data_IF_112275469611
#
_entry.id   IF_112275469611
#
_cell.length_a   1.000
_cell.length_b   1.000
_cell.length_c   1.000
_cell.angle_alpha   90.00
_cell.angle_beta   90.00
_cell.angle_gamma   90.00
#
_symmetry.space_group_name_H-M   'P 1'
#
loop_
_entity.id
_entity.type
_entity.pdbx_description
1 polymer ?
#
# COMPACT_ATOMS: atom_id res chain seq x y z
N UNK A 1 -16.41 -9.92 4.49
CA UNK A 1 -15.90 -9.33 3.55
C UNK A 1 -13.82 -10.29 3.73
N UNK A 2 -13.92 -10.64 3.11
CA UNK A 2 -12.46 -11.22 2.54
C UNK A 2 -11.53 -10.57 2.85
N UNK A 3 -11.20 -10.71 3.54
CA UNK A 3 -9.27 -9.76 3.90
C UNK A 3 -8.98 -9.17 2.29
N UNK A 4 -8.34 -7.88 2.84
CA UNK A 4 -7.74 -7.45 1.60
C UNK A 4 -6.36 -8.08 1.49
N UNK A 5 -6.24 -9.02 -0.17
CA UNK A 5 -5.26 -8.94 -0.37
C UNK A 5 -3.87 -8.40 -1.05
N UNK A 6 -2.71 -8.92 -0.64
CA UNK A 6 -1.26 -8.11 -0.56
C UNK A 6 -1.48 -8.34 -2.30
N UNK A 7 -0.76 -7.40 -3.15
CA UNK A 7 -0.27 -7.16 -4.08
C UNK A 7 1.19 -7.54 -4.18
N UNK A 8 2.10 -7.75 -4.96
CA UNK A 8 3.01 -7.97 -5.55
C UNK A 8 3.47 -6.13 -5.53
N UNK A 9 4.40 -5.64 -4.64
CA UNK A 9 4.95 -5.16 -4.76
C UNK A 9 6.86 -4.47 -4.25
N UNK A 10 7.31 -4.04 -5.29
CA UNK A 10 8.51 -3.48 -5.18
C UNK A 10 8.50 -2.10 -3.61
N UNK A 11 9.38 -2.69 -3.11
CA UNK A 11 9.31 -1.65 -1.85
C UNK A 11 10.51 -1.10 -1.49
N UNK A 12 11.10 0.23 -1.05
CA UNK A 12 12.23 1.07 -1.28
C UNK A 12 12.98 0.02 -0.09
N UNK A 13 14.62 0.56 -0.03
CA UNK A 13 15.12 -0.44 1.14
C UNK A 13 14.86 0.66 2.28
N UNK A 14 14.31 2.04 2.28
CA UNK A 14 13.93 2.79 3.54
C UNK A 14 12.86 3.01 3.43
N UNK A 15 12.03 1.72 2.87
CA UNK A 15 10.24 1.74 3.03
C UNK A 15 9.32 2.88 2.70
N UNK A 16 10.24 3.88 2.02
CA UNK A 16 9.44 4.89 1.83
C UNK A 16 8.59 5.03 0.74
N UNK A 17 8.98 4.23 -0.38
CA UNK A 17 8.23 4.33 -1.31
C UNK A 17 8.08 3.19 -1.79
N UNK A 18 6.59 2.82 -2.42
CA UNK A 18 6.35 1.45 -3.35
C UNK A 18 5.99 1.47 -4.57
N UNK A 19 5.98 0.41 -5.31
CA UNK A 19 5.47 0.40 -6.93
C UNK A 19 5.23 -1.24 -7.10
N UNK A 20 4.05 -1.00 -8.22
CA UNK A 20 3.54 -1.71 -7.97
C UNK A 20 2.47 -2.05 -9.57
N UNK A 21 2.37 -3.29 -10.23
CA UNK A 21 1.32 -3.24 -11.43
C UNK A 21 -0.19 -2.78 -11.22
N UNK A 22 -0.41 -1.72 -11.86
CA UNK A 22 -2.17 -1.15 -11.04
C UNK A 22 -2.75 -2.04 -11.65
N UNK A 23 -3.02 -2.91 -12.80
CA UNK A 23 -3.49 -3.68 -13.74
C UNK A 23 -3.57 -4.79 -13.01
N UNK A 24 -3.09 -5.24 -11.93
CA UNK A 24 -3.30 -6.26 -10.96
C UNK A 24 -4.71 -6.59 -10.00
N UNK A 25 -5.28 -5.08 -9.87
CA UNK A 25 -6.70 -5.13 -9.53
C UNK A 25 -7.14 -3.93 -10.32
N UNK A 26 -8.68 -4.87 -10.53
CA UNK A 26 -9.72 -3.74 -11.38
C UNK A 26 -10.54 -2.44 -10.19
N UNK A 27 -9.66 -2.20 -9.28
CA UNK A 27 -9.80 -1.62 -8.63
C UNK A 27 -9.70 -0.30 -8.52
N UNK A 28 -10.22 1.37 -8.62
CA UNK A 28 -9.64 2.66 -8.71
C UNK A 28 -8.31 3.34 -7.42
N UNK A 29 -8.83 1.92 -6.48
CA UNK A 29 -8.09 2.60 -5.23
C UNK A 29 -7.11 1.42 -4.59
N UNK A 30 -6.17 1.22 -4.32
CA UNK A 30 -5.14 0.33 -3.06
C UNK A 30 -5.26 0.59 -1.48
N UNK A 31 -5.13 -0.23 -1.05
CA UNK A 31 -5.04 -0.10 0.42
C UNK A 31 -3.27 -0.03 0.93
N UNK A 32 -2.88 1.04 1.29
CA UNK A 32 -1.35 0.95 1.72
C UNK A 32 -0.97 0.70 2.99
N UNK A 33 -0.63 -0.53 3.48
CA UNK A 33 -0.21 -0.59 4.67
C UNK A 33 0.78 0.13 5.32
N UNK A 34 0.53 0.84 6.20
CA UNK A 34 2.20 1.41 6.86
C UNK A 34 2.21 1.06 8.26
N UNK A 35 3.65 1.04 8.76
CA UNK A 35 4.10 1.37 10.37
C UNK A 35 4.31 3.00 10.23
N UNK A 36 3.82 3.60 10.92
CA UNK A 36 3.88 4.85 11.54
C UNK A 36 5.44 4.70 12.67
N UNK A 37 5.69 5.99 12.54
CA UNK A 37 6.86 6.32 13.68
C UNK A 37 7.06 5.76 14.49
N UNK A 38 5.85 5.75 15.32
CA UNK A 38 5.57 5.63 16.65
C UNK A 38 5.35 4.37 16.32
N UNK A 39 5.99 3.08 15.78
CA UNK A 39 5.22 1.60 15.50
C UNK A 39 4.01 0.86 15.35
N UNK A 40 2.78 2.02 15.22
CA UNK A 40 1.63 1.23 15.22
C UNK A 40 1.14 1.75 13.58
N UNK A 41 0.55 0.63 13.29
CA UNK A 41 0.49 -0.15 11.46
C UNK A 41 -1.02 0.10 11.48
N UNK A 42 -1.02 0.87 10.38
CA UNK A 42 -2.56 1.53 9.81
C UNK A 42 -2.64 1.02 8.12
N UNK A 43 -3.89 1.02 7.41
CA UNK A 43 -4.52 1.14 6.10
C UNK A 43 -4.76 2.53 5.75
N UNK A 44 -4.67 3.00 4.94
CA UNK A 44 -5.04 4.06 4.22
C UNK A 44 -5.07 4.06 2.53
N UNK A 45 -6.08 4.42 2.09
CA UNK A 45 -6.57 4.53 0.74
C UNK A 45 -5.66 5.41 0.16
N UNK A 46 -5.08 5.04 -1.67
CA UNK A 46 -4.85 5.25 -2.38
C UNK A 46 -4.88 4.95 -3.82
N UNK A 47 -4.91 5.91 -4.31
CA UNK A 47 -5.43 5.88 -6.09
C UNK A 47 -4.64 4.55 -6.31
N UNK A 48 -4.97 3.99 -7.11
CA UNK A 48 -4.14 2.83 -7.74
C UNK A 48 -3.47 3.31 -9.41
N UNK A 49 -2.42 3.71 -8.44
CA UNK A 49 -1.61 4.91 -10.10
C UNK A 49 -0.42 3.75 -9.91
N UNK A 50 0.03 2.66 -9.28
CA UNK A 50 1.08 2.06 -9.63
C UNK A 50 2.58 2.69 -8.56
N UNK A 51 2.28 3.19 -7.82
CA UNK A 51 2.96 3.99 -7.23
C UNK A 51 2.74 4.65 -5.68
N UNK A 52 3.36 4.58 -4.41
CA UNK A 52 3.53 4.83 -3.59
C UNK A 52 4.28 5.67 -2.31
N UNK A 53 3.63 6.74 -1.85
CA UNK A 53 5.17 7.29 -1.10
C UNK A 53 4.45 7.99 0.52
N UNK A 54 5.27 7.70 1.41
CA UNK A 54 4.94 7.81 2.93
C UNK A 54 6.24 8.96 3.47
N UNK A 55 5.28 9.58 4.69
CA UNK A 55 5.87 10.86 5.36
C UNK A 55 7.63 10.03 5.80
N UNK A 56 8.30 10.54 6.66
CA UNK A 56 9.38 10.38 6.92
C UNK A 56 9.49 10.03 8.59
N UNK A 57 10.10 8.83 8.27
CA UNK A 57 9.78 7.69 9.60
C UNK A 57 8.25 7.28 9.47
N UNK A 58 7.77 6.89 8.48
CA UNK A 58 6.59 5.71 8.22
C UNK A 58 7.97 5.07 7.17
N UNK A 59 7.08 3.51 6.89
CA UNK A 59 7.22 2.54 6.55
C UNK A 59 6.01 1.84 5.35
N UNK A 60 6.40 2.10 4.45
CA UNK A 60 5.17 1.08 3.68
C UNK A 60 5.70 -0.51 3.97
N UNK A 61 5.03 -1.36 4.53
CA UNK A 61 4.92 -2.69 4.66
C UNK A 61 4.64 -3.66 3.76
N UNK A 62 2.91 -3.07 3.02
CA UNK A 62 2.41 -3.91 1.60
C UNK A 62 1.34 -3.22 1.09
N UNK A 63 0.95 -3.20 -0.21
CA UNK A 63 -0.23 -2.87 -0.95
C UNK A 63 -1.04 -4.03 -1.33
N UNK A 64 -1.93 -3.44 -0.65
CA UNK A 64 -2.98 -4.54 -0.69
C UNK A 64 -4.41 -3.95 -1.55
N UNK A 65 -5.16 -5.00 -2.42
CA UNK A 65 -6.00 -4.54 -3.20
C UNK A 65 -7.35 -4.15 -2.25
N UNK A 66 -7.44 -3.23 -2.46
CA UNK A 66 -9.02 -2.65 -1.72
C UNK A 66 -10.06 -3.81 -2.41
N UNK A 67 -11.01 -4.59 -1.56
CA UNK A 67 -11.90 -5.45 -1.83
C UNK A 67 -13.08 -5.08 -1.61
N UNK A 68 -13.43 -3.71 -2.08
CA UNK A 68 -14.40 -2.64 -2.27
C UNK A 68 -14.89 -2.78 -3.68
N UNK A 69 -15.71 -3.75 -3.91
CA UNK A 69 -17.16 -4.42 -4.74
C UNK A 69 -18.37 -4.13 -3.95
#
# INVERSE_FOLDING_TARGET
>A
MSAPQPLPARISHDGRTATWNPGMTYAAQVLVRVRLAGGAVEERKSMNSGRARVREGEAIQAILADSVL
#
